data_IF_417944808584
#
_entry.id   IF_417944808584
#
_cell.length_a   1.000
_cell.length_b   1.000
_cell.length_c   1.000
_cell.angle_alpha   90.00
_cell.angle_beta   90.00
_cell.angle_gamma   90.00
#
_symmetry.space_group_name_H-M   'P 1'
#
loop_
_entity.id
_entity.type
_entity.pdbx_description
1 polymer ?
#
# COMPACT_ATOMS: atom_id res chain seq x y z
N UNK A 1 -11.06 -19.12 -3.54
CA UNK A 1 -9.75 -18.31 -3.53
C UNK A 1 -10.25 -16.47 -2.93
N UNK A 2 -9.79 -16.28 -1.70
CA UNK A 2 -10.33 -14.90 -1.72
C UNK A 2 -9.59 -14.06 -2.35
N UNK A 3 -10.37 -13.09 -3.56
CA UNK A 3 -10.08 -12.13 -4.18
C UNK A 3 -9.52 -10.86 -3.16
N UNK A 4 -8.04 -10.15 -3.02
CA UNK A 4 -7.97 -9.31 -2.84
C UNK A 4 -8.45 -7.75 -4.03
N UNK A 5 -9.62 -7.42 -3.76
CA UNK A 5 -10.15 -6.68 -4.93
C UNK A 5 -9.06 -5.28 -5.15
N UNK A 6 -9.11 -4.66 -5.85
CA UNK A 6 -8.26 -3.50 -6.46
C UNK A 6 -8.58 -2.05 -5.73
N UNK A 7 -9.95 -2.26 -4.93
CA UNK A 7 -10.27 -1.15 -4.34
C UNK A 7 -9.37 -0.85 -3.25
N UNK A 8 -8.29 -1.66 -2.41
CA UNK A 8 -7.70 -1.86 -1.38
C UNK A 8 -6.04 -1.84 -1.83
N UNK A 9 -5.51 -1.47 -3.27
CA UNK A 9 -5.04 -0.92 -3.53
C UNK A 9 -4.57 -0.42 -4.42
N UNK A 10 -5.90 0.63 -5.08
CA UNK A 10 -6.05 1.62 -5.63
C UNK A 10 -5.98 3.40 -4.19
N UNK A 11 -6.74 2.73 -3.14
CA UNK A 11 -6.94 3.35 -2.34
C UNK A 11 -5.91 3.52 -1.43
N UNK A 12 -4.88 2.41 -0.84
CA UNK A 12 -3.60 2.45 -0.72
C UNK A 12 -2.57 3.38 -1.10
N UNK A 13 -2.47 2.82 -2.62
CA UNK A 13 -1.65 3.55 -3.35
C UNK A 13 -1.76 5.35 -3.36
N UNK A 14 -3.37 5.69 -2.86
CA UNK A 14 -3.51 7.02 -3.05
C UNK A 14 -2.75 7.74 -1.52
N UNK A 15 -2.44 7.09 -0.80
CA UNK A 15 -2.39 6.90 0.56
C UNK A 15 -3.18 6.85 1.65
N UNK A 16 -4.35 6.55 1.46
CA UNK A 16 -5.89 6.62 2.17
C UNK A 16 -5.59 5.71 3.33
N UNK A 17 -5.76 5.96 4.70
CA UNK A 17 -6.52 4.85 5.49
C UNK A 17 -7.65 4.02 4.88
N UNK A 18 -7.28 3.08 5.05
CA UNK A 18 -8.04 1.96 4.83
C UNK A 18 -8.91 0.70 5.79
N UNK A 19 -9.95 1.14 6.31
CA UNK A 19 -10.70 0.88 6.96
C UNK A 19 -11.83 -0.68 6.74
N UNK A 20 -11.92 -1.63 7.64
CA UNK A 20 -13.33 -2.87 7.32
C UNK A 20 -12.39 -4.07 7.99
N UNK A 21 -13.33 -5.40 7.05
CA UNK A 21 -12.55 -6.24 7.34
C UNK A 21 -11.64 -6.96 6.43
N UNK A 22 -10.55 -7.00 6.69
CA UNK A 22 -9.17 -7.76 6.17
C UNK A 22 -9.66 -8.94 5.39
N UNK A 23 -9.76 -9.31 3.85
CA UNK A 23 -9.88 -10.73 3.11
C UNK A 23 -8.64 -11.59 4.07
N UNK A 24 -9.29 -13.17 4.64
CA UNK A 24 -7.84 -13.82 5.10
C UNK A 24 -7.28 -14.16 4.38
N UNK A 25 -6.18 -13.79 3.56
CA UNK A 25 -5.18 -14.53 2.39
C UNK A 25 -3.69 -14.11 2.55
N UNK A 26 -3.12 -15.92 2.95
CA UNK A 26 -1.56 -15.54 2.78
C UNK A 26 -0.83 -14.35 1.76
N UNK A 27 -1.51 -14.73 1.02
CA UNK A 27 -0.92 -13.84 -0.05
C UNK A 27 -1.12 -11.87 -0.19
N UNK A 28 -2.30 -11.34 1.05
CA UNK A 28 -2.34 -9.90 1.73
C UNK A 28 -0.89 -9.99 1.87
N UNK A 29 -0.40 -10.24 3.21
CA UNK A 29 1.06 -10.57 3.89
C UNK A 29 1.86 -9.25 2.55
N UNK A 30 2.01 -10.06 1.93
CA UNK A 30 3.63 -9.86 0.69
C UNK A 30 2.83 -8.47 -0.11
N UNK A 31 1.52 -7.93 -0.12
CA UNK A 31 0.95 -6.70 -0.69
C UNK A 31 0.84 -5.81 0.40
N UNK A 32 -0.06 -5.82 1.39
CA UNK A 32 -0.32 -4.97 2.30
C UNK A 32 0.20 -5.34 4.00
N UNK A 33 1.32 -5.99 3.70
CA UNK A 33 1.42 -6.41 5.42
C UNK A 33 2.36 -5.52 6.56
N UNK A 34 2.55 -4.38 5.90
CA UNK A 34 3.20 -3.37 6.43
C UNK A 34 2.31 -2.48 7.52
N UNK A 35 2.80 -2.30 8.60
CA UNK A 35 1.86 -1.52 9.79
C UNK A 35 0.87 -0.62 9.21
N UNK A 36 -0.51 -1.24 9.64
CA UNK A 36 -1.75 0.13 8.89
C UNK A 36 -1.83 -0.07 7.66
N UNK A 37 -1.49 -0.80 7.25
CA UNK A 37 -1.83 -0.95 5.54
C UNK A 37 -3.19 -1.12 5.97
N UNK A 38 -3.98 -1.87 6.71
CA UNK A 38 -5.35 -2.05 6.85
C UNK A 38 -5.70 -1.95 8.25
N UNK A 39 -6.12 -1.68 8.61
CA UNK A 39 -7.16 -1.63 9.49
C UNK A 39 -8.34 -2.49 10.15
N UNK A 40 -8.63 -3.37 11.22
CA UNK A 40 -9.75 -4.14 11.12
C UNK A 40 -10.63 -3.48 12.02
N UNK A 41 -11.97 -2.96 11.60
CA UNK A 41 -13.04 -2.66 12.67
C UNK A 41 -13.44 -4.03 13.36
N UNK A 42 -13.92 -3.69 14.72
CA UNK A 42 -14.47 -4.24 15.58
C UNK A 42 -15.78 -5.22 14.55
N UNK A 43 -16.39 -6.13 14.73
CA UNK A 43 -18.11 -6.80 14.45
C UNK A 43 -18.87 -5.57 14.95
N UNK A 44 -18.70 -4.71 16.18
CA UNK A 44 -20.08 -4.14 16.94
C UNK A 44 -19.63 -2.78 16.31
N UNK A 45 -20.96 -2.09 15.33
CA UNK A 45 -20.79 -0.84 14.83
C UNK A 45 -20.38 0.36 15.90
N UNK A 46 -20.95 0.50 16.77
CA UNK A 46 -20.94 1.65 17.80
C UNK A 46 -19.05 1.26 18.20
N UNK A 47 -18.58 0.63 18.81
CA UNK A 47 -17.03 0.40 18.72
C UNK A 47 -16.38 0.91 17.13
N UNK A 48 -16.85 0.71 16.31
CA UNK A 48 -16.36 0.49 14.70
C UNK A 48 -16.93 2.35 14.67
N UNK A 49 -17.65 3.30 14.82
CA UNK A 49 -18.07 4.50 14.92
C UNK A 49 -16.96 5.23 16.11
N UNK A 50 -16.37 4.49 16.95
CA UNK A 50 -15.86 5.51 17.86
C UNK A 50 -14.32 5.06 17.87
N UNK A 51 -13.94 3.59 16.82
CA UNK A 51 -12.69 3.54 16.31
C UNK A 51 -11.64 4.69 15.36
N UNK A 52 -13.36 4.83 14.16
CA UNK A 52 -13.41 5.71 13.11
C UNK A 52 -12.86 6.65 13.71
N UNK A 53 -13.46 7.51 14.81
CA UNK A 53 -13.44 9.01 15.45
C UNK A 53 -12.06 8.81 16.22
N UNK A 54 -11.80 8.18 16.90
CA UNK A 54 -10.27 8.27 17.52
C UNK A 54 -9.01 8.39 16.83
N UNK A 55 -8.98 7.51 15.35
CA UNK A 55 -8.27 7.46 14.36
C UNK A 55 -8.32 8.75 13.36
N UNK A 56 -9.01 9.66 13.55
CA UNK A 56 -9.45 10.85 13.03
C UNK A 56 -8.66 12.15 13.75
N UNK A 57 -9.04 11.59 15.11
CA UNK A 57 -8.37 12.66 15.88
C UNK A 57 -7.24 12.56 15.73
N UNK A 58 -6.60 11.59 15.57
CA UNK A 58 -4.94 11.40 16.06
C UNK A 58 -4.25 11.43 14.92
N UNK A 59 -3.69 13.20 14.52
CA UNK A 59 -3.50 13.75 13.08
C UNK A 59 -1.83 12.77 12.73
N UNK A 60 -0.89 12.61 13.89
CA UNK A 60 0.27 12.27 13.81
C UNK A 60 -0.13 10.93 12.89
N UNK A 61 -0.95 9.64 13.85
CA UNK A 61 -1.12 8.53 13.39
C UNK A 61 -1.66 8.82 11.72
N UNK A 62 -2.46 9.46 11.18
CA UNK A 62 -3.34 9.73 10.31
C UNK A 62 -2.31 10.14 9.09
N UNK A 63 -1.14 11.07 9.22
CA UNK A 63 0.05 11.50 8.50
C UNK A 63 1.07 10.14 8.45
N UNK A 64 1.31 9.55 9.24
CA UNK A 64 1.97 8.40 9.32
C UNK A 64 1.46 7.23 8.20
N UNK A 65 0.07 6.85 8.80
CA UNK A 65 -0.66 5.88 7.91
C UNK A 65 -0.59 6.50 6.23
N UNK A 66 -0.63 7.39 6.02
CA UNK A 66 -0.99 8.43 4.38
C UNK A 66 0.99 8.27 3.71
N UNK A 67 1.85 8.51 4.46
CA UNK A 67 3.16 8.50 4.30
C UNK A 67 3.58 6.54 4.03
N UNK A 68 3.36 6.19 4.91
CA UNK A 68 3.79 4.81 4.67
C UNK A 68 2.78 3.97 3.54
N UNK A 69 1.36 3.94 3.26
CA UNK A 69 0.65 3.22 2.17
C UNK A 69 0.70 4.06 0.84
N UNK A 70 1.91 5.16 0.74
CA UNK A 70 1.34 5.34 -0.36
C UNK A 70 3.11 5.39 -0.79
N UNK A 71 4.57 5.06 0.03
CA UNK A 71 5.88 4.88 0.14
C UNK A 71 5.82 3.45 -0.14
N UNK A 72 4.91 2.33 0.62
CA UNK A 72 4.83 0.94 0.56
C UNK A 72 4.31 1.10 -0.87
N UNK A 73 3.32 1.28 -1.43
CA UNK A 73 2.55 1.00 -2.56
C UNK A 73 3.18 1.46 -3.98
N UNK A 74 4.12 2.65 -3.74
CA UNK A 74 5.39 2.80 -5.09
C UNK A 74 6.35 1.42 -5.11
N UNK A 75 6.60 0.92 -3.79
CA UNK A 75 7.96 0.21 -3.64
C UNK A 75 7.54 -1.28 -4.06
N UNK A 76 6.50 -1.29 -3.69
CA UNK A 76 6.09 -3.20 -4.01
C UNK A 76 4.96 -3.33 -4.61
N UNK A 77 4.24 -2.84 -5.13
CA UNK A 77 2.54 -2.67 -5.91
C UNK A 77 2.58 -2.07 -7.10
N UNK A 78 3.87 -1.04 -7.67
CA UNK A 78 3.91 -0.66 -8.98
C UNK A 78 4.02 -1.86 -10.09
N UNK A 79 3.69 -1.16 -11.09
CA UNK A 79 3.94 -2.73 -12.36
C UNK A 79 5.45 -2.71 -12.79
N UNK A 80 5.96 -1.64 -12.62
CA UNK A 80 7.22 -1.51 -13.19
C UNK A 80 8.32 -2.16 -12.70
N UNK A 81 7.97 -2.94 -11.20
CA UNK A 81 9.01 -3.56 -10.28
C UNK A 81 8.45 -5.61 -10.82
N UNK A 82 6.93 -5.57 -11.46
CA UNK A 82 6.40 -6.45 -11.84
C UNK A 82 6.78 -7.17 -13.36
N UNK A 83 7.76 -5.88 -13.99
CA UNK A 83 7.70 -6.06 -15.35
C UNK A 83 9.60 -6.22 -15.61
N UNK A 84 10.53 -5.31 -14.25
CA UNK A 84 11.94 -6.22 -14.00
C UNK A 84 11.54 -7.80 -13.63
N UNK A 85 11.12 -7.91 -12.78
CA UNK A 85 11.10 -9.04 -12.61
C UNK A 85 10.29 -10.26 -13.67
N UNK A 86 9.66 -10.04 -14.50
CA UNK A 86 9.30 -10.72 -15.61
C UNK A 86 10.58 -10.87 -16.77
N UNK A 87 11.29 -9.75 -16.90
CA UNK A 87 12.85 -9.06 -17.50
C UNK A 87 13.63 -10.67 -17.13
N UNK A 88 13.94 -10.31 -15.78
CA UNK A 88 14.79 -11.25 -14.89
C UNK A 88 14.46 -12.68 -14.78
N UNK A 89 13.23 -13.00 -15.05
CA UNK A 89 12.69 -14.17 -15.22
C UNK A 89 13.26 -14.61 -16.23
N UNK A 90 12.92 -14.42 -17.59
CA UNK A 90 12.75 -14.55 -18.80
C UNK A 90 15.00 -14.62 -19.18
N UNK A 91 15.16 -14.17 -18.43
CA UNK A 91 16.89 -13.97 -18.65
C UNK A 91 16.62 -12.91 -19.79
N UNK A 92 16.31 -12.24 -20.21
CA UNK A 92 16.14 -10.93 -21.25
C UNK A 92 16.86 -9.72 -19.98
N UNK A 93 17.23 -8.71 -20.75
CA UNK A 93 17.79 -7.77 -20.52
C UNK A 93 16.78 -6.69 -19.95
N UNK A 94 16.62 -5.70 -18.68
CA UNK A 94 16.25 -4.89 -18.33
C UNK A 94 16.35 -3.71 -18.83
N UNK A 95 15.08 -3.06 -19.41
CA UNK A 95 15.66 -2.25 -20.72
C UNK A 95 16.14 -0.85 -19.99
N UNK A 96 16.91 0.28 -20.25
CA UNK A 96 17.49 0.71 -19.26
C UNK A 96 16.37 2.12 -18.79
N UNK A 97 15.79 2.11 -20.00
CA UNK A 97 14.65 2.95 -19.42
C UNK A 97 13.43 2.63 -18.24
N UNK A 98 13.54 1.44 -17.76
CA UNK A 98 13.02 0.36 -16.96
C UNK A 98 13.48 0.44 -15.22
N UNK A 99 15.05 0.86 -16.05
CA UNK A 99 15.78 0.70 -14.77
C UNK A 99 15.73 2.45 -14.07
N UNK A 100 15.71 3.14 -15.12
CA UNK A 100 15.79 4.93 -14.63
C UNK A 100 14.34 4.90 -13.99
N UNK A 101 12.80 4.43 -14.60
CA UNK A 101 11.83 4.77 -14.10
C UNK A 101 11.55 4.23 -12.68
N UNK A 102 12.70 2.97 -12.30
CA UNK A 102 12.60 2.16 -10.73
C UNK A 102 13.47 3.32 -9.64
N UNK A 103 14.16 3.88 -10.29
CA UNK A 103 14.80 4.68 -9.47
C UNK A 103 14.82 5.85 -9.05
N UNK A 104 13.87 6.74 -10.04
CA UNK A 104 12.66 7.58 -9.57
C UNK A 104 11.29 7.15 -8.90
N UNK A 105 11.08 6.27 -8.97
CA UNK A 105 10.01 5.51 -8.16
C UNK A 105 10.61 5.44 -6.39
N UNK A 106 12.17 5.29 -6.39
CA UNK A 106 12.41 5.53 -4.88
C UNK A 106 12.68 6.94 -4.86
N UNK A 107 13.37 7.51 -5.33
CA UNK A 107 13.24 8.68 -5.39
C UNK A 107 12.09 9.69 -4.81
N UNK A 108 10.63 9.22 -5.77
CA UNK A 108 9.53 10.11 -5.31
C UNK A 108 9.12 8.90 -3.78
N UNK A 109 9.05 7.83 -3.32
CA UNK A 109 8.93 7.30 -1.85
C UNK A 109 9.93 7.88 -0.89
N UNK A 110 11.41 8.76 -1.18
CA UNK A 110 11.63 9.20 0.02
C UNK A 110 11.53 10.66 0.11
N UNK A 111 11.22 11.69 -1.00
CA UNK A 111 10.99 12.47 -1.13
C UNK A 111 9.38 13.13 -1.49
N UNK A 112 8.36 12.85 -1.65
CA UNK A 112 7.23 13.10 -1.77
C UNK A 112 5.99 12.05 -1.26
N UNK A 113 6.43 12.36 0.45
CA UNK A 113 5.15 12.03 1.10
C UNK A 113 4.43 13.49 1.70
N UNK A 114 3.04 13.28 0.86
CA UNK A 114 2.42 14.34 0.71
C UNK A 114 2.06 14.44 2.77
N UNK A 115 2.03 15.59 2.95
CA UNK A 115 1.97 16.45 4.56
C UNK A 115 0.13 16.39 4.62
#
# INVERSE_FOLDING_TARGET
MPIVGYRWFEISAAGCAVLGKRPESSVIQDYLGWQDATIELPDDPQAGVEMIRHLLADTERMAAIHRRNYRENLLRNDWRHRFKAMFEHLGLPVPTKLKEQLDQLYQRSETNCPG
#
